data_IF_851896245598
#
_entry.id   IF_851896245598
#
_cell.length_a   1.000
_cell.length_b   1.000
_cell.length_c   1.000
_cell.angle_alpha   90.00
_cell.angle_beta   90.00
_cell.angle_gamma   90.00
#
_symmetry.space_group_name_H-M   'P 1'
#
loop_
_entity.id
_entity.type
_entity.pdbx_description
1 polymer ?
#
# COMPACT_ATOMS: atom_id res chain seq x y z
N UNK A 1 5.67 19.53 84.99
CA UNK A 1 5.95 18.50 83.72
C UNK A 1 7.20 19.07 82.93
N UNK A 2 8.41 18.33 82.52
CA UNK A 2 9.18 18.86 81.63
C UNK A 2 9.07 18.09 80.30
N UNK A 3 8.61 18.67 78.93
CA UNK A 3 8.87 17.98 78.13
C UNK A 3 10.08 17.50 77.79
N UNK A 4 10.32 16.40 77.24
CA UNK A 4 11.75 15.53 76.83
C UNK A 4 12.14 15.65 75.50
N UNK A 5 12.83 17.24 75.29
CA UNK A 5 13.39 17.23 73.65
C UNK A 5 14.04 16.51 73.46
N UNK A 6 13.76 15.64 72.30
CA UNK A 6 14.62 14.59 71.82
C UNK A 6 15.36 15.56 70.41
N UNK A 7 16.85 15.30 71.52
CA UNK A 7 18.03 15.94 70.36
C UNK A 7 18.63 14.97 69.45
N UNK A 8 18.41 14.71 68.45
CA UNK A 8 19.18 14.17 67.57
C UNK A 8 20.69 14.41 67.55
N UNK A 9 22.12 13.22 68.20
CA UNK A 9 22.87 13.89 68.13
C UNK A 9 23.53 14.32 67.10
N UNK A 10 24.22 14.98 66.73
CA UNK A 10 24.70 15.84 65.35
C UNK A 10 25.71 14.46 64.89
N UNK A 11 26.06 13.42 65.63
CA UNK A 11 26.76 12.52 64.72
C UNK A 11 25.36 12.03 63.77
N UNK A 12 24.46 11.35 64.47
CA UNK A 12 23.46 10.90 63.80
C UNK A 12 22.84 11.43 62.62
N UNK A 13 22.94 13.00 62.76
CA UNK A 13 22.58 13.70 61.39
C UNK A 13 23.78 13.56 60.04
N UNK A 14 24.91 13.71 60.52
CA UNK A 14 25.64 13.65 59.81
C UNK A 14 26.12 12.22 58.90
N UNK A 15 25.72 10.97 59.93
CA UNK A 15 25.65 9.76 59.09
C UNK A 15 24.51 9.80 57.96
N UNK A 16 23.34 10.11 58.44
CA UNK A 16 22.41 10.15 57.87
C UNK A 16 22.58 11.23 56.09
N UNK A 17 23.28 12.51 56.30
CA UNK A 17 23.75 13.12 55.87
C UNK A 17 24.64 12.28 54.52
N UNK A 18 25.41 11.89 54.88
CA UNK A 18 26.54 11.07 54.08
C UNK A 18 26.02 9.64 53.41
N UNK A 19 25.62 9.23 54.12
CA UNK A 19 24.75 8.10 53.63
C UNK A 19 23.88 8.40 52.92
N UNK A 20 22.75 9.41 52.75
CA UNK A 20 22.06 9.92 51.75
C UNK A 20 23.14 10.57 50.73
N UNK A 21 23.93 10.87 50.48
CA UNK A 21 24.63 11.60 49.58
C UNK A 21 25.26 10.47 48.86
N UNK A 22 26.12 9.29 49.67
CA UNK A 22 26.47 8.46 49.02
C UNK A 22 25.04 7.60 48.34
N UNK A 23 24.25 7.17 48.95
CA UNK A 23 22.96 6.54 47.80
C UNK A 23 22.73 6.98 46.80
N UNK A 24 22.85 8.72 47.20
CA UNK A 24 22.23 9.70 45.66
C UNK A 24 22.91 9.35 44.61
N UNK A 25 24.37 9.18 44.79
CA UNK A 25 25.55 9.24 43.62
C UNK A 25 25.27 7.55 43.13
N UNK A 26 25.66 6.88 43.94
CA UNK A 26 24.99 5.45 43.67
C UNK A 26 23.77 4.66 42.61
N UNK A 27 22.77 6.16 43.36
CA UNK A 27 21.73 5.95 42.13
C UNK A 27 21.67 6.76 40.61
N UNK A 28 22.44 7.41 41.04
CA UNK A 28 22.60 8.42 39.78
C UNK A 28 24.04 7.65 38.71
N UNK A 29 24.63 6.83 39.34
CA UNK A 29 25.74 6.41 38.65
C UNK A 29 25.57 5.03 38.17
N UNK A 30 24.27 4.32 38.73
CA UNK A 30 23.47 3.11 38.42
C UNK A 30 23.17 3.71 36.99
N UNK A 31 23.45 2.82 35.41
CA UNK A 31 23.31 2.77 33.92
C UNK A 31 21.59 3.18 34.26
N UNK A 32 21.03 3.76 34.33
CA UNK A 32 19.41 3.69 33.77
C UNK A 32 19.20 2.65 32.79
N UNK A 33 19.41 1.20 33.17
CA UNK A 33 18.96 0.10 32.53
C UNK A 33 17.43 -0.22 32.82
N UNK A 34 16.52 -0.14 31.89
CA UNK A 34 15.09 -1.21 31.91
C UNK A 34 14.28 -0.74 32.37
N UNK A 35 13.97 0.90 32.19
CA UNK A 35 12.24 1.05 32.85
C UNK A 35 11.79 1.81 30.94
N UNK A 36 12.21 1.48 30.17
CA UNK A 36 11.12 1.38 28.84
C UNK A 36 10.98 0.57 28.45
N UNK A 37 10.06 -0.36 29.36
CA UNK A 37 8.85 -0.85 28.44
C UNK A 37 8.35 -0.32 26.93
N UNK A 38 9.24 -0.66 26.26
CA UNK A 38 8.49 -0.14 24.95
C UNK A 38 7.24 -0.04 24.95
N UNK A 39 6.02 0.64 24.40
CA UNK A 39 4.53 0.24 24.24
C UNK A 39 4.69 -1.22 23.13
N UNK A 40 3.90 -2.63 23.45
CA UNK A 40 3.84 -3.00 22.10
C UNK A 40 3.85 -2.92 21.23
N UNK A 41 2.70 -2.04 21.22
CA UNK A 41 2.09 -1.46 20.14
C UNK A 41 3.42 -0.30 19.33
N UNK A 42 4.17 0.10 19.66
CA UNK A 42 4.75 1.37 18.99
C UNK A 42 6.43 0.58 18.42
N UNK A 43 6.71 -0.91 18.93
CA UNK A 43 7.87 -1.77 17.95
C UNK A 43 7.72 -2.20 16.46
N UNK A 44 8.82 -1.95 16.06
CA UNK A 44 8.55 -1.98 14.52
C UNK A 44 8.93 -3.71 14.59
N UNK A 45 7.61 -3.75 13.40
CA UNK A 45 7.66 -5.65 12.73
C UNK A 45 7.48 -5.61 11.26
N UNK A 46 7.74 -6.47 10.48
CA UNK A 46 8.00 -6.79 9.19
C UNK A 46 9.06 -5.97 8.87
N UNK A 47 9.99 -5.77 9.71
CA UNK A 47 11.26 -4.68 8.98
C UNK A 47 11.78 -5.40 7.35
N UNK A 48 11.77 -4.47 6.85
CA UNK A 48 12.44 -5.29 5.37
C UNK A 48 13.56 -4.17 4.64
N UNK A 49 14.64 -4.69 4.24
CA UNK A 49 14.77 -3.95 3.26
C UNK A 49 15.47 -4.29 2.04
N UNK A 50 14.62 -3.19 0.88
CA UNK A 50 14.72 -3.12 -0.37
C UNK A 50 15.36 -2.13 -1.01
N UNK A 51 15.04 -1.97 -2.60
CA UNK A 51 15.41 -1.17 -3.36
C UNK A 51 16.99 -0.61 -3.52
N UNK A 52 17.93 -1.69 -2.81
CA UNK A 52 19.11 -1.17 -2.67
C UNK A 52 20.00 -1.15 -4.28
N UNK A 53 20.76 -0.08 -4.22
CA UNK A 53 21.54 0.33 -5.03
C UNK A 53 22.98 1.39 -4.63
N UNK A 54 23.85 1.41 -5.44
CA UNK A 54 25.21 1.75 -4.76
C UNK A 54 24.99 2.70 -4.20
N UNK A 55 23.96 3.58 -3.77
CA UNK A 55 24.12 4.86 -3.14
C UNK A 55 23.36 5.09 -2.52
N UNK A 56 21.94 3.92 -1.95
CA UNK A 56 20.81 4.16 -1.68
C UNK A 56 20.42 2.74 -0.83
N UNK A 57 19.60 2.67 -0.31
CA UNK A 57 18.95 1.54 0.26
C UNK A 57 17.27 2.26 1.26
N UNK A 58 16.32 1.16 0.77
CA UNK A 58 14.61 1.43 1.49
C UNK A 58 14.73 0.70 2.92
N UNK A 59 14.91 1.62 3.87
CA UNK A 59 14.34 0.66 5.33
C UNK A 59 12.34 0.93 5.37
N UNK A 60 11.24 -0.32 5.68
CA UNK A 60 10.47 -0.12 5.49
C UNK A 60 9.96 -0.95 6.98
N UNK A 61 8.63 -0.72 7.70
CA UNK A 61 8.03 -1.32 8.57
C UNK A 61 6.88 -1.26 8.60
N UNK A 62 5.84 -1.88 9.85
CA UNK A 62 4.82 -1.71 10.52
C UNK A 62 4.72 -1.26 12.01
N UNK A 63 3.88 -0.75 12.13
CA UNK A 63 3.54 -0.72 13.65
C UNK A 63 2.08 -0.76 13.94
N UNK A 64 1.50 -1.27 15.13
CA UNK A 64 0.79 -1.63 15.50
C UNK A 64 -0.69 -0.48 15.97
N UNK A 65 0.41 0.60 16.17
CA UNK A 65 -0.12 2.30 16.53
C UNK A 65 0.61 3.05 15.73
N UNK A 66 -0.38 3.78 14.92
CA UNK A 66 0.14 5.23 14.18
C UNK A 66 0.94 5.88 15.58
N UNK A 67 2.27 5.94 14.57
CA UNK A 67 3.55 7.04 15.75
C UNK A 67 4.37 7.57 14.15
N UNK A 68 5.45 8.21 14.49
CA UNK A 68 6.14 9.01 13.65
C UNK A 68 7.71 7.52 13.52
N UNK A 69 7.90 8.01 12.35
CA UNK A 69 8.91 6.86 12.07
C UNK A 69 10.14 7.35 11.57
N UNK A 70 11.99 7.16 11.82
CA UNK A 70 12.62 7.44 11.22
C UNK A 70 14.08 6.60 11.33
N UNK A 71 15.28 6.64 10.57
CA UNK A 71 16.10 6.07 10.77
C UNK A 71 16.82 6.93 11.49
N UNK A 72 17.97 6.27 12.23
CA UNK A 72 19.20 6.43 12.50
C UNK A 72 20.20 5.38 12.01
N UNK A 73 21.62 5.88 11.50
CA UNK A 73 21.99 5.09 10.52
C UNK A 73 23.60 5.53 10.08
N UNK A 74 24.56 4.88 9.74
CA UNK A 74 26.30 4.93 9.67
C UNK A 74 27.12 4.04 9.34
N UNK A 75 28.36 4.51 9.21
CA UNK A 75 29.02 3.62 8.48
C UNK A 75 29.44 2.70 9.81
N UNK A 76 29.56 1.39 9.87
CA UNK A 76 29.83 0.35 10.60
C UNK A 76 29.12 0.82 11.76
N UNK A 77 29.23 0.35 12.88
CA UNK A 77 28.57 0.26 14.27
C UNK A 77 28.48 1.93 14.72
N UNK A 78 28.24 2.78 13.94
CA UNK A 78 28.24 4.06 14.47
C UNK A 78 27.09 4.85 13.85
N UNK A 79 25.91 4.26 14.18
CA UNK A 79 24.73 5.06 13.62
C UNK A 79 24.41 6.38 14.47
N UNK A 80 24.82 7.44 13.61
CA UNK A 80 24.84 8.64 14.11
C UNK A 80 23.71 9.84 13.37
N UNK A 81 23.56 9.63 12.05
CA UNK A 81 22.84 10.32 10.89
C UNK A 81 21.42 9.70 11.01
N UNK A 82 20.51 10.56 10.64
CA UNK A 82 19.12 10.37 10.85
C UNK A 82 18.25 11.29 9.87
N UNK A 83 17.43 10.07 9.40
CA UNK A 83 16.27 10.59 8.18
C UNK A 83 15.18 10.12 8.46
N UNK A 84 14.23 11.06 8.72
CA UNK A 84 12.72 10.54 8.54
C UNK A 84 12.40 9.96 7.46
N UNK A 85 10.93 9.42 7.93
CA UNK A 85 9.76 9.04 6.85
C UNK A 85 10.07 9.82 5.45
N UNK A 86 9.81 8.63 4.43
CA UNK A 86 9.50 9.59 3.20
C UNK A 86 8.73 10.95 2.90
N UNK A 87 7.27 10.39 3.92
CA UNK A 87 6.62 11.39 3.37
C UNK A 87 6.57 12.65 4.26
N UNK A 88 7.40 12.35 5.54
CA UNK A 88 7.60 13.47 6.43
C UNK A 88 8.57 14.15 5.37
N UNK A 89 9.60 13.82 4.78
CA UNK A 89 10.33 14.90 4.33
C UNK A 89 9.92 15.28 2.78
N UNK A 90 8.85 14.72 1.98
CA UNK A 90 8.09 15.38 1.31
C UNK A 90 7.02 16.45 1.67
N UNK A 91 6.90 16.40 2.70
CA UNK A 91 5.70 17.23 3.40
C UNK A 91 6.05 18.42 3.98
N UNK A 92 7.40 18.42 4.76
CA UNK A 92 8.44 19.45 5.66
C UNK A 92 7.72 19.26 6.80
N UNK A 93 7.10 18.03 7.65
CA UNK A 93 6.06 17.87 8.65
C UNK A 93 6.34 16.33 9.15
N UNK A 94 6.24 16.20 10.62
CA UNK A 94 6.09 14.78 10.92
C UNK A 94 5.13 14.46 11.56
N UNK A 95 4.64 13.35 10.62
CA UNK A 95 3.25 12.90 10.78
C UNK A 95 3.87 11.37 11.60
N UNK A 96 2.41 10.75 12.41
CA UNK A 96 2.10 9.20 12.39
C UNK A 96 1.70 8.62 11.49
N UNK A 97 2.35 7.30 11.71
CA UNK A 97 1.67 6.02 10.34
C UNK A 97 1.71 4.85 10.65
N UNK A 98 0.95 4.06 10.34
CA UNK A 98 0.90 2.58 10.47
C UNK A 98 2.36 2.19 9.87
N UNK A 99 2.34 2.43 8.50
CA UNK A 99 3.51 2.00 7.79
C UNK A 99 4.44 3.30 7.68
N UNK A 100 5.75 2.41 7.40
CA UNK A 100 6.91 3.43 7.32
C UNK A 100 7.63 2.90 6.07
N UNK A 101 8.19 3.53 5.56
CA UNK A 101 9.13 3.86 4.57
C UNK A 101 9.88 4.93 4.47
N UNK A 102 11.23 4.91 4.66
CA UNK A 102 12.61 5.48 4.72
C UNK A 102 13.58 5.24 3.65
N UNK A 103 13.96 6.02 2.38
CA UNK A 103 14.90 6.28 1.75
C UNK A 103 16.18 6.60 2.07
N UNK A 104 17.26 6.23 2.40
CA UNK A 104 18.17 6.38 2.53
C UNK A 104 19.10 6.66 1.73
N UNK A 105 20.12 8.04 1.27
CA UNK A 105 20.50 7.93 -0.03
C UNK A 105 21.97 8.56 0.05
N UNK A 106 22.46 8.91 -1.20
CA UNK A 106 23.86 9.54 -0.78
C UNK A 106 25.18 8.87 -0.33
N UNK A 107 25.10 7.46 -0.35
CA UNK A 107 25.39 6.49 0.50
C UNK A 107 26.61 6.06 -0.39
N UNK A 108 27.83 5.51 -0.17
CA UNK A 108 28.88 4.95 -0.65
C UNK A 108 28.70 3.62 -1.12
N UNK A 109 28.99 3.26 -2.31
CA UNK A 109 28.80 2.31 -2.87
C UNK A 109 29.90 1.01 -2.20
N UNK A 110 29.65 -0.20 -2.53
CA UNK A 110 30.24 -1.24 -1.46
C UNK A 110 30.73 -1.71 -0.31
N UNK A 111 29.70 -0.28 0.49
CA UNK A 111 29.67 -0.23 1.96
C UNK A 111 28.62 -0.85 2.82
N UNK A 112 29.27 -0.90 4.10
CA UNK A 112 28.30 -1.61 5.29
C UNK A 112 27.61 -0.60 5.94
N UNK A 113 26.61 -0.73 6.02
CA UNK A 113 25.74 0.59 6.94
C UNK A 113 25.22 -0.35 7.92
N UNK A 114 24.90 0.13 9.03
CA UNK A 114 24.63 -0.11 10.13
C UNK A 114 23.19 0.57 10.61
N UNK A 115 21.85 0.59 11.30
CA UNK A 115 20.98 1.29 11.44
C UNK A 115 20.35 0.92 12.93
N UNK A 116 19.22 1.54 13.27
CA UNK A 116 18.20 1.54 14.26
C UNK A 116 17.02 1.81 13.71
N UNK A 117 15.90 1.54 13.76
CA UNK A 117 14.73 2.17 13.89
C UNK A 117 13.79 3.17 14.79
N UNK A 118 14.01 4.42 14.48
CA UNK A 118 13.08 5.35 15.60
C UNK A 118 12.11 4.73 15.34
N UNK A 119 10.66 4.70 16.09
CA UNK A 119 9.82 4.57 16.04
C UNK A 119 9.16 5.35 17.45
N UNK A 120 8.21 6.30 17.04
CA UNK A 120 7.75 7.17 18.43
C UNK A 120 9.03 7.91 19.01
N UNK A 121 9.26 7.28 20.62
CA UNK A 121 10.03 8.16 21.13
C UNK A 121 11.67 7.22 21.47
N UNK A 122 11.01 5.85 20.94
CA UNK A 122 11.98 4.73 21.36
C UNK A 122 12.67 4.42 19.66
N UNK A 123 13.92 3.75 20.14
CA UNK A 123 15.04 3.52 19.09
C UNK A 123 15.13 1.87 19.41
N UNK A 124 14.56 1.21 18.46
CA UNK A 124 15.17 -0.13 18.00
C UNK A 124 15.78 -0.67 17.30
N UNK A 125 16.85 -1.89 17.66
CA UNK A 125 17.21 -3.13 17.13
C UNK A 125 17.14 -4.01 16.73
N UNK A 126 18.35 -5.20 15.78
CA UNK A 126 17.86 -6.58 15.49
C UNK A 126 18.17 -7.36 16.89
N UNK A 127 17.45 -7.48 18.21
CA UNK A 127 17.32 -8.57 19.27
C UNK A 127 18.84 -7.70 19.62
N UNK A 128 19.45 -6.56 20.18
CA UNK A 128 20.61 -6.79 20.15
C UNK A 128 21.66 -6.24 19.78
N UNK A 129 21.61 -6.47 18.14
CA UNK A 129 22.66 -6.07 17.47
C UNK A 129 21.81 -4.75 16.66
N UNK A 130 23.06 -4.41 15.90
CA UNK A 130 22.47 -3.11 14.56
C UNK A 130 21.89 -3.93 13.51
N UNK A 131 20.99 -3.44 12.97
CA UNK A 131 20.60 -3.85 11.24
C UNK A 131 21.48 -3.42 10.12
N UNK A 132 21.89 -4.36 9.48
CA UNK A 132 23.11 -3.89 8.99
C UNK A 132 22.38 -4.33 7.44
N UNK A 133 23.16 -3.44 6.15
CA UNK A 133 23.25 -4.04 5.03
C UNK A 133 24.27 -3.73 4.17
N UNK A 134 24.57 -4.23 2.93
CA UNK A 134 25.61 -3.35 2.08
C UNK A 134 24.82 -2.59 0.80
N UNK A 135 25.46 -1.75 0.76
CA UNK A 135 24.89 -1.13 -0.70
C UNK A 135 25.90 -1.56 -1.94
N UNK A 136 25.10 -1.39 -2.90
CA UNK A 136 25.77 -2.31 -4.65
C UNK A 136 26.74 -2.00 -4.74
N UNK A 137 27.77 -2.55 -5.66
CA UNK A 137 28.35 -2.05 -6.74
C UNK A 137 28.06 -1.18 -7.97
N UNK A 138 29.14 -0.11 -7.64
CA UNK A 138 28.83 0.58 -8.77
C UNK A 138 28.24 -0.35 -10.64
N UNK A 139 26.74 -0.20 -10.80
CA UNK A 139 26.85 -0.83 -12.06
C UNK A 139 27.07 0.22 -13.45
N UNK A 140 27.56 -0.97 -14.30
CA UNK A 140 27.57 -0.17 -15.68
C UNK A 140 26.68 0.52 -16.14
N UNK A 141 26.43 0.41 -17.63
CA UNK A 141 25.24 1.10 -18.48
C UNK A 141 23.61 0.46 -17.81
N UNK A 142 22.51 1.52 -16.87
CA UNK A 142 21.71 1.30 -16.71
C UNK A 142 20.46 0.20 -18.10
N UNK A 143 20.08 -0.21 -18.07
CA UNK A 143 19.22 -1.49 -18.55
C UNK A 143 17.85 -0.30 -19.09
N UNK A 144 17.33 -0.64 -20.17
CA UNK A 144 15.89 -0.24 -20.70
C UNK A 144 15.12 0.37 -19.84
N UNK A 145 14.33 1.30 -19.85
CA UNK A 145 13.56 1.55 -18.91
C UNK A 145 12.57 0.43 -18.83
N UNK A 146 12.21 0.16 -17.83
CA UNK A 146 10.97 -0.75 -17.29
C UNK A 146 10.54 -0.22 -15.65
N UNK A 147 8.94 -0.64 -15.83
CA UNK A 147 8.06 -0.05 -14.70
C UNK A 147 7.16 -1.05 -14.35
N UNK A 148 7.02 -1.09 -13.29
CA UNK A 148 5.49 -1.80 -12.91
C UNK A 148 4.82 -1.16 -12.08
N UNK A 149 3.53 -0.87 -12.59
CA UNK A 149 2.27 0.06 -11.58
C UNK A 149 1.36 -0.80 -11.69
N UNK A 150 0.47 -0.02 -10.39
CA UNK A 150 -0.90 -0.38 -10.43
C UNK A 150 -1.59 0.50 -9.38
N UNK A 151 -2.69 0.18 -8.81
CA UNK A 151 -3.47 0.62 -7.72
C UNK A 151 -3.89 -0.25 -6.43
N UNK A 152 -4.07 -0.11 -5.57
CA UNK A 152 -4.22 -0.82 -4.19
C UNK A 152 -5.83 -0.62 -4.11
N UNK A 153 -6.26 -0.93 -3.31
CA UNK A 153 -8.08 -0.75 -3.10
C UNK A 153 -8.33 -1.72 -1.63
N UNK A 154 -9.03 -0.87 -1.37
CA UNK A 154 -10.13 -1.46 -0.41
C UNK A 154 -10.98 -2.87 -0.41
N UNK A 155 -11.59 -3.48 0.19
CA UNK A 155 -12.86 -4.28 -0.13
C UNK A 155 -14.21 -3.60 -0.68
N UNK A 156 -14.31 -2.20 -0.80
CA UNK A 156 -14.61 -0.96 -1.12
C UNK A 156 -14.76 -0.44 -1.84
N UNK A 157 -13.70 -0.70 -2.94
CA UNK A 157 -12.83 -0.70 -4.11
C UNK A 157 -12.59 1.17 -3.58
N UNK A 158 -12.23 1.65 -2.54
CA UNK A 158 -11.79 3.05 -1.61
C UNK A 158 -10.38 3.01 -2.36
N UNK A 159 -9.55 3.78 -3.08
CA UNK A 159 -8.19 3.69 -2.69
C UNK A 159 -7.56 3.80 -1.35
N UNK A 160 -6.28 3.29 -1.44
CA UNK A 160 -5.16 3.05 -0.04
C UNK A 160 -4.51 3.71 -0.22
N UNK A 161 -4.02 4.84 0.92
CA UNK A 161 -2.78 5.43 0.98
C UNK A 161 -2.58 5.34 1.53
N UNK A 162 -0.15 5.22 1.36
CA UNK A 162 0.07 4.74 2.74
C UNK A 162 0.22 3.45 2.57
N UNK A 163 -0.19 2.48 2.03
CA UNK A 163 0.33 1.13 2.03
C UNK A 163 1.65 1.05 1.24
N UNK A 164 2.35 -0.07 1.50
CA UNK A 164 3.81 -0.20 1.26
C UNK A 164 3.53 -1.73 0.07
N UNK A 165 4.16 -1.27 -1.04
CA UNK A 165 4.00 -2.20 -2.21
C UNK A 165 5.36 -3.27 -2.11
N UNK A 166 5.33 -4.00 -1.99
CA UNK A 166 6.26 -4.67 -2.15
C UNK A 166 6.45 -5.84 -3.67
N UNK A 167 7.20 -5.74 -4.15
CA UNK A 167 7.98 -6.40 -5.49
C UNK A 167 9.14 -7.09 -5.60
N UNK A 168 8.85 -8.69 -5.87
CA UNK A 168 10.11 -9.65 -5.54
C UNK A 168 9.92 -10.31 -7.03
N UNK A 169 11.35 -10.42 -7.83
CA UNK A 169 11.44 -10.58 -8.98
C UNK A 169 12.67 -12.42 -8.78
N UNK A 170 12.56 -13.15 -8.71
CA UNK A 170 13.56 -14.53 -8.73
C UNK A 170 15.04 -13.62 -8.90
N UNK A 171 16.14 -13.95 -7.93
CA UNK A 171 17.73 -13.43 -7.99
C UNK A 171 17.75 -11.91 -8.01
N UNK A 172 16.72 -11.14 -7.34
CA UNK A 172 16.97 -10.04 -7.56
C UNK A 172 16.49 -9.73 -5.90
N UNK A 173 17.56 -7.86 -5.43
CA UNK A 173 16.93 -7.50 -4.53
C UNK A 173 15.15 -7.10 -4.23
N UNK A 174 14.54 -7.45 -3.70
CA UNK A 174 13.26 -6.81 -3.75
C UNK A 174 12.86 -5.39 -3.60
N UNK A 175 12.01 -4.78 -4.44
CA UNK A 175 11.96 -3.55 -4.87
C UNK A 175 10.44 -3.13 -3.62
N UNK A 176 10.29 -1.64 -3.30
CA UNK A 176 9.00 -1.08 -3.00
C UNK A 176 8.66 0.05 -3.12
N UNK A 177 7.60 0.50 -3.32
CA UNK A 177 7.00 1.49 -3.06
C UNK A 177 5.82 2.27 -2.32
N UNK A 178 5.55 3.42 -1.70
CA UNK A 178 4.04 3.83 -0.88
C UNK A 178 3.39 4.02 -1.64
N UNK A 179 2.18 3.52 -1.66
CA UNK A 179 0.50 4.01 -2.65
C UNK A 179 0.47 5.73 -2.56
N UNK A 180 0.48 6.57 -3.07
CA UNK A 180 -0.16 7.92 -3.08
C UNK A 180 -1.53 7.80 -2.90
N UNK A 181 -2.22 8.86 -2.31
CA UNK A 181 -3.40 9.40 -1.93
C UNK A 181 -4.67 8.75 -3.07
N UNK A 182 -4.16 8.74 -4.21
CA UNK A 182 -5.32 7.42 -5.33
C UNK A 182 -4.93 6.46 -5.34
N UNK A 183 -4.03 5.74 -4.31
CA UNK A 183 -4.22 4.27 -4.52
C UNK A 183 -3.06 3.45 -5.02
N UNK A 184 -2.62 4.36 -5.72
CA UNK A 184 -1.34 3.91 -7.31
C UNK A 184 0.05 4.28 -6.66
N UNK A 185 1.22 3.54 -7.03
CA UNK A 185 2.08 3.14 -6.84
C UNK A 185 2.88 2.44 -8.22
N UNK A 186 4.43 2.80 -7.96
CA UNK A 186 5.07 2.78 -9.24
C UNK A 186 6.26 1.96 -8.46
N UNK A 187 6.53 1.23 -9.32
CA UNK A 187 8.11 0.29 -8.79
C UNK A 187 9.41 0.27 -10.42
N UNK A 188 9.98 1.03 -10.35
CA UNK A 188 10.86 1.24 -11.72
C UNK A 188 12.26 -0.16 -11.45
N UNK A 189 11.74 -0.99 -12.41
CA UNK A 189 11.90 -3.01 -12.15
C UNK A 189 13.79 -2.56 -12.80
N UNK A 190 13.47 -1.55 -13.55
CA UNK A 190 14.86 -1.77 -14.73
C UNK A 190 16.21 -1.23 -13.47
N UNK A 191 16.02 -0.64 -12.25
CA UNK A 191 17.24 -0.52 -11.78
C UNK A 191 17.30 -1.68 -10.46
N UNK A 192 16.58 -2.60 -10.55
CA UNK A 192 16.61 -3.60 -9.46
C UNK A 192 17.74 -4.01 -9.08
N UNK A 193 18.73 -4.31 -8.56
CA UNK A 193 20.01 -5.10 -8.30
C UNK A 193 19.86 -6.54 -8.43
N UNK A 194 20.66 -7.64 -8.69
CA UNK A 194 20.72 -8.93 -8.36
C UNK A 194 20.92 -9.05 -7.12
N UNK A 195 20.23 -10.41 -6.49
CA UNK A 195 20.86 -10.48 -5.41
C UNK A 195 22.44 -10.45 -4.96
N UNK A 196 23.32 -10.52 -5.44
CA UNK A 196 24.94 -10.62 -5.08
C UNK A 196 25.42 -9.22 -5.16
N UNK A 197 24.54 -7.64 -5.61
CA UNK A 197 24.71 -6.79 -5.66
C UNK A 197 25.40 -6.13 -6.71
N UNK A 198 26.08 -7.09 -7.44
CA UNK A 198 27.19 -6.82 -8.29
C UNK A 198 26.99 -5.89 -9.69
N UNK A 199 25.50 -5.99 -9.88
CA UNK A 199 25.08 -5.61 -11.16
C UNK A 199 23.43 -5.64 -11.17
N UNK A 200 22.64 -5.03 -12.30
CA UNK A 200 21.51 -4.37 -12.63
C UNK A 200 21.06 -6.51 -12.76
N UNK A 201 19.98 -6.72 -12.63
CA UNK A 201 19.27 -7.54 -12.65
C UNK A 201 18.59 -7.89 -14.04
N UNK A 202 18.83 -9.35 -14.09
CA UNK A 202 18.48 -9.81 -15.95
C UNK A 202 17.34 -10.17 -15.19
N UNK A 203 16.43 -10.25 -16.26
CA UNK A 203 15.32 -10.70 -16.24
C UNK A 203 14.34 -10.56 -17.53
N UNK A 204 13.12 -11.58 -17.67
CA UNK A 204 12.53 -11.48 -18.99
C UNK A 204 11.40 -10.46 -18.74
N UNK A 205 11.53 -9.14 -19.49
CA UNK A 205 10.42 -8.30 -19.38
C UNK A 205 8.92 -8.54 -19.64
N UNK A 206 8.59 -9.98 -19.46
CA UNK A 206 7.27 -10.08 -20.07
C UNK A 206 6.83 -11.57 -19.51
N UNK A 207 7.79 -12.61 -19.03
CA UNK A 207 7.63 -13.96 -18.84
C UNK A 207 7.88 -13.72 -17.53
N UNK A 208 9.06 -13.48 -16.83
CA UNK A 208 9.58 -13.79 -15.52
C UNK A 208 8.27 -13.44 -14.57
N UNK A 209 8.17 -14.50 -13.83
CA UNK A 209 7.43 -14.34 -12.38
C UNK A 209 7.54 -13.43 -11.43
N UNK A 210 6.33 -12.50 -10.63
CA UNK A 210 6.78 -11.28 -10.20
C UNK A 210 5.75 -11.53 -8.83
N UNK A 211 6.50 -11.85 -7.86
CA UNK A 211 5.49 -11.61 -6.43
C UNK A 211 5.01 -10.29 -6.00
N UNK A 212 4.11 -9.49 -5.84
CA UNK A 212 3.69 -8.71 -5.37
C UNK A 212 2.83 -8.58 -3.89
N UNK A 213 3.27 -8.15 -2.82
CA UNK A 213 2.72 -8.04 -1.49
C UNK A 213 2.66 -6.87 -0.94
N UNK A 214 1.55 -6.57 -0.30
CA UNK A 214 1.32 -5.27 0.27
C UNK A 214 0.58 -5.30 1.15
N UNK A 215 1.36 -4.39 2.14
CA UNK A 215 0.99 -3.75 3.49
C UNK A 215 0.56 -2.69 3.67
N UNK A 216 -0.79 -2.86 4.32
CA UNK A 216 -1.38 -1.69 4.66
C UNK A 216 -1.45 -1.45 6.09
N UNK A 217 -0.74 -1.94 7.05
CA UNK A 217 -0.91 -1.76 8.35
C UNK A 217 -1.84 -2.35 9.45
N UNK A 218 -2.93 -1.59 10.29
CA UNK A 218 -4.25 -2.02 10.24
C UNK A 218 -5.27 -2.37 9.22
N UNK A 219 -4.92 -1.94 7.91
CA UNK A 219 -6.14 -1.86 6.83
C UNK A 219 -5.81 -3.43 5.99
N UNK A 220 -4.56 -4.14 6.62
CA UNK A 220 -4.66 -5.62 6.09
C UNK A 220 -3.67 -5.76 5.15
N UNK A 221 -3.29 -6.83 4.74
CA UNK A 221 -2.47 -7.27 3.52
C UNK A 221 -2.91 -7.64 2.62
N UNK A 222 -2.07 -7.88 0.98
CA UNK A 222 -2.56 -8.62 -0.01
C UNK A 222 -1.49 -9.25 -0.48
N UNK A 223 -1.61 -10.27 -1.53
CA UNK A 223 -0.48 -10.76 -2.47
C UNK A 223 -1.06 -11.03 -3.31
N UNK A 224 -0.24 -10.87 -5.04
CA UNK A 224 -0.37 -10.95 -5.70
C UNK A 224 0.64 -11.83 -6.57
N UNK A 225 0.88 -12.94 -7.68
CA UNK A 225 1.94 -13.58 -8.39
C UNK A 225 1.30 -13.39 -9.56
N UNK A 226 1.88 -13.08 -10.27
CA UNK A 226 1.99 -12.74 -11.87
C UNK A 226 3.35 -12.95 -13.21
N UNK A 227 3.62 -12.11 -13.40
CA UNK A 227 4.68 -11.66 -14.34
C UNK A 227 4.62 -10.41 -15.14
N UNK A 228 6.24 -10.35 -15.22
CA UNK A 228 6.63 -9.04 -15.70
C UNK A 228 6.04 -8.23 -16.80
N UNK A 229 5.35 -8.86 -17.50
CA UNK A 229 4.90 -8.20 -18.87
C UNK A 229 3.28 -8.17 -17.90
N UNK A 230 2.51 -8.89 -17.36
CA UNK A 230 1.11 -8.45 -16.51
C UNK A 230 1.67 -7.38 -15.34
N UNK A 231 2.52 -6.64 -15.46
CA UNK A 231 2.96 -5.19 -14.20
C UNK A 231 2.40 -4.24 -14.70
N UNK A 232 2.49 -4.20 -15.99
CA UNK A 232 1.97 -2.91 -16.86
C UNK A 232 0.05 -2.57 -17.33
N UNK A 233 -0.05 -2.25 -17.01
CA UNK A 233 -0.75 -1.95 -15.33
C UNK A 233 -1.01 -3.95 -14.90
N UNK A 234 -0.34 -3.34 -13.45
CA UNK A 234 -1.14 -4.80 -12.71
C UNK A 234 -2.55 -4.44 -12.28
N UNK A 235 -3.56 -5.12 -12.20
CA UNK A 235 -4.75 -5.13 -12.05
C UNK A 235 -4.85 -4.75 -10.77
N UNK A 236 -6.30 -4.16 -10.44
CA UNK A 236 -6.09 -3.93 -8.74
C UNK A 236 -5.92 -4.49 -8.37
N UNK A 237 -5.17 -4.34 -7.33
CA UNK A 237 -4.96 -5.27 -5.68
C UNK A 237 -5.86 -5.03 -4.65
N UNK A 238 -6.85 -5.60 -4.45
CA UNK A 238 -7.65 -5.58 -2.73
C UNK A 238 -7.07 -6.23 -1.74
N UNK A 239 -7.14 -5.45 -1.05
CA UNK A 239 -6.70 -5.42 0.28
C UNK A 239 -7.41 -7.00 0.93
N UNK A 240 -6.94 -7.99 1.47
CA UNK A 240 -7.21 -8.77 2.16
C UNK A 240 -7.34 -10.29 1.31
N UNK A 241 -6.86 -10.06 -0.09
CA UNK A 241 -7.39 -10.98 -1.37
C UNK A 241 -5.86 -11.47 -1.85
N UNK A 242 -5.87 -13.04 -1.95
CA UNK A 242 -4.77 -13.05 -2.16
C UNK A 242 -5.11 -13.93 -4.18
N UNK A 243 -4.35 -13.53 -4.77
CA UNK A 243 -4.50 -13.45 -6.62
C UNK A 243 -2.98 -14.38 -6.75
N UNK A 244 -3.29 -15.28 -7.79
CA UNK A 244 -2.50 -16.08 -8.80
C UNK A 244 -2.65 -15.62 -10.10
N UNK A 245 -1.98 -14.91 -10.64
CA UNK A 245 -2.30 -14.77 -11.99
C UNK A 245 -1.35 -15.97 -12.85
N UNK A 246 -2.20 -16.57 -14.04
CA UNK A 246 -1.36 -17.64 -14.55
C UNK A 246 -0.58 -17.11 -15.63
N UNK A 247 0.98 -17.55 -14.97
CA UNK A 247 1.95 -17.22 -15.85
C UNK A 247 1.68 -18.63 -17.30
N UNK A 248 1.88 -18.01 -18.24
CA UNK A 248 1.93 -18.66 -19.97
C UNK A 248 3.41 -19.66 -19.67
N UNK A 249 3.01 -20.84 -19.38
CA UNK A 249 4.13 -21.48 -19.29
C UNK A 249 5.16 -21.91 -20.73
N UNK A 250 6.17 -22.43 -20.43
CA UNK A 250 6.84 -21.59 -21.63
C UNK A 250 6.23 -23.16 -22.98
N UNK A 251 6.12 -22.82 -23.58
CA UNK A 251 5.90 -23.99 -24.54
C UNK A 251 6.95 -24.91 -25.11
N UNK A 252 6.94 -25.70 -24.57
CA UNK A 252 7.85 -26.78 -25.02
C UNK A 252 6.72 -27.52 -26.43
N UNK A 253 7.42 -27.63 -27.17
CA UNK A 253 6.51 -27.46 -28.48
C UNK A 253 5.51 -28.32 -28.76
N UNK A 254 4.15 -28.03 -29.47
CA UNK A 254 3.33 -28.81 -29.57
C UNK A 254 2.54 -28.33 -31.16
N UNK A 255 2.72 -29.11 -32.26
CA UNK A 255 2.44 -28.43 -33.65
C UNK A 255 0.87 -28.49 -33.18
N UNK A 256 0.03 -27.14 -33.53
CA UNK A 256 -1.21 -27.16 -34.24
C UNK A 256 -1.78 -25.74 -33.70
N UNK A 257 -1.97 -25.02 -34.42
CA UNK A 257 -2.67 -23.48 -34.36
C UNK A 257 -3.90 -23.79 -35.21
N UNK A 258 -5.03 -23.47 -33.98
CA UNK A 258 -6.56 -23.52 -35.10
C UNK A 258 -7.50 -22.56 -33.44
N UNK A 259 -7.70 -21.30 -33.26
CA UNK A 259 -8.66 -20.75 -33.16
C UNK A 259 -9.50 -20.79 -31.70
N UNK A 260 -8.88 -19.91 -30.70
CA UNK A 260 -9.82 -19.74 -29.44
C UNK A 260 -10.91 -19.41 -30.13
N UNK A 261 -12.19 -19.58 -29.42
CA UNK A 261 -13.52 -19.53 -28.41
C UNK A 261 -13.78 -20.32 -27.05
N UNK A 262 -13.77 -20.03 -26.06
CA UNK A 262 -14.71 -20.01 -24.91
C UNK A 262 -14.39 -21.69 -24.01
N UNK A 263 -13.53 -21.48 -23.25
CA UNK A 263 -13.48 -22.26 -22.29
C UNK A 263 -13.65 -21.91 -21.14
N UNK A 264 -13.87 -21.21 -20.17
CA UNK A 264 -14.27 -20.38 -18.98
C UNK A 264 -15.67 -20.62 -18.46
N UNK A 265 -15.52 -21.36 -17.31
CA UNK A 265 -17.05 -21.57 -16.57
C UNK A 265 -17.16 -20.35 -15.62
N UNK A 266 -17.90 -19.32 -15.75
CA UNK A 266 -18.12 -18.62 -15.01
C UNK A 266 -19.65 -18.38 -14.79
N UNK A 267 -19.77 -17.73 -13.56
CA UNK A 267 -21.68 -17.44 -12.81
C UNK A 267 -21.32 -15.67 -12.92
N UNK A 268 -22.34 -15.34 -13.98
CA UNK A 268 -22.54 -13.46 -14.07
C UNK A 268 -23.38 -13.21 -13.37
N UNK A 269 -24.52 -13.44 -13.24
CA UNK A 269 -25.31 -12.83 -11.89
C UNK A 269 -25.82 -14.21 -11.58
N UNK A 270 -25.79 -13.99 -10.00
CA UNK A 270 -25.94 -12.89 -9.13
C UNK A 270 -24.86 -12.51 -9.16
N UNK A 271 -23.79 -11.12 -8.99
CA UNK A 271 -22.95 -11.23 -8.30
C UNK A 271 -22.58 -11.68 -6.89
N UNK A 272 -21.09 -11.65 -6.42
CA UNK A 272 -20.79 -11.86 -5.01
C UNK A 272 -21.67 -10.97 -4.29
N UNK A 273 -22.04 -11.55 -3.16
CA UNK A 273 -23.20 -10.66 -1.88
C UNK A 273 -23.80 -9.61 -2.87
N UNK A 274 -24.20 -9.84 -3.95
CA UNK A 274 -25.62 -8.97 -4.68
C UNK A 274 -27.02 -9.43 -4.01
N UNK A 275 -27.56 -7.85 -3.92
CA UNK A 275 -28.74 -7.87 -2.98
C UNK A 275 -30.22 -8.05 -4.18
N UNK A 276 -30.56 -9.21 -4.29
CA UNK A 276 -31.72 -9.57 -4.96
C UNK A 276 -33.05 -9.42 -4.53
N UNK A 277 -33.61 -8.27 -4.88
CA UNK A 277 -35.08 -7.86 -4.61
C UNK A 277 -36.16 -8.41 -4.96
N UNK A 278 -35.61 -9.74 -5.38
CA UNK A 278 -36.95 -10.60 -6.19
C UNK A 278 -36.62 -12.12 -5.30
N UNK A 279 -37.54 -12.71 -4.87
CA UNK A 279 -37.36 -13.92 -4.18
C UNK A 279 -37.54 -15.41 -5.47
N UNK A 280 -37.30 -14.95 -7.12
CA UNK A 280 -37.32 -15.62 -7.89
C UNK A 280 -35.67 -15.34 -8.63
N UNK A 281 -34.92 -15.49 -8.16
CA UNK A 281 -33.83 -14.81 -8.54
C UNK A 281 -33.54 -15.60 -10.30
N UNK A 282 -32.89 -14.76 -11.23
CA UNK A 282 -32.54 -15.67 -12.60
C UNK A 282 -30.39 -15.58 -12.32
N UNK A 283 -30.13 -16.42 -12.52
CA UNK A 283 -28.48 -17.45 -12.39
C UNK A 283 -28.54 -17.43 -13.92
N UNK A 284 -27.35 -16.46 -14.17
CA UNK A 284 -26.78 -16.41 -15.86
C UNK A 284 -25.49 -17.00 -15.20
N UNK A 285 -24.85 -17.86 -16.54
CA UNK A 285 -23.58 -17.15 -16.32
C UNK A 285 -22.88 -17.92 -18.34
N UNK A 286 -21.67 -18.40 -18.43
CA UNK A 286 -21.38 -18.75 -19.43
C UNK A 286 -20.00 -20.33 -18.87
N UNK A 287 -20.28 -21.24 -20.16
CA UNK A 287 -19.56 -22.04 -19.55
C UNK A 287 -19.42 -22.46 -21.58
N UNK A 288 -18.55 -23.67 -21.62
CA UNK A 288 -18.29 -24.33 -23.05
C UNK A 288 -19.05 -24.74 -23.64
N UNK A 289 -19.83 -24.09 -24.71
CA UNK A 289 -20.80 -24.64 -25.74
C UNK A 289 -21.07 -26.24 -25.94
N UNK A 290 -22.76 -26.42 -25.17
CA UNK A 290 -22.56 -27.75 -25.72
C UNK A 290 -22.11 -28.47 -24.47
N UNK A 291 -21.93 -28.37 -23.23
CA UNK A 291 -21.60 -28.82 -21.87
C UNK A 291 -22.92 -29.21 -20.58
N UNK A 292 -22.91 -30.48 -20.59
CA UNK A 292 -23.78 -30.31 -19.40
C UNK A 292 -23.34 -29.49 -18.34
N UNK A 293 -23.92 -28.91 -16.97
CA UNK A 293 -23.31 -27.91 -16.22
C UNK A 293 -24.73 -28.43 -15.30
N UNK A 294 -24.30 -28.97 -13.96
CA UNK A 294 -24.96 -28.77 -12.86
C UNK A 294 -25.45 -27.83 -11.91
N UNK A 295 -26.33 -26.94 -11.97
CA UNK A 295 -26.64 -25.61 -10.79
C UNK A 295 -27.34 -26.15 -9.41
N UNK A 296 -26.13 -26.21 -8.49
CA UNK A 296 -26.84 -26.19 -7.17
C UNK A 296 -27.10 -24.87 -6.44
N UNK A 297 -28.14 -24.68 -5.81
CA UNK A 297 -28.44 -23.50 -4.66
C UNK A 297 -28.74 -23.93 -3.30
N UNK A 298 -28.22 -23.76 -2.37
CA UNK A 298 -27.97 -24.11 -0.82
C UNK A 298 -28.77 -22.94 -0.25
N UNK A 299 -30.08 -23.03 -0.36
CA UNK A 299 -30.83 -22.39 0.92
C UNK A 299 -31.24 -22.98 1.92
N UNK A 300 -32.29 -22.86 2.73
CA UNK A 300 -33.15 -23.34 3.69
C UNK A 300 -33.57 -24.96 2.73
N UNK A 301 -34.02 -24.63 1.41
CA UNK A 301 -33.99 -25.88 1.18
C UNK A 301 -33.22 -26.13 -0.45
N UNK A 302 -32.59 -27.35 -0.66
CA UNK A 302 -31.50 -27.37 -1.50
C UNK A 302 -32.40 -27.46 -3.03
N UNK A 303 -32.16 -26.76 -4.23
CA UNK A 303 -32.57 -26.67 -5.44
C UNK A 303 -31.19 -27.34 -6.24
N UNK A 304 -31.45 -28.25 -7.51
CA UNK A 304 -30.56 -28.89 -8.16
C UNK A 304 -31.27 -29.30 -9.29
N UNK A 305 -30.65 -28.77 -10.48
CA UNK A 305 -30.68 -28.78 -11.99
C UNK A 305 -29.56 -29.06 -12.40
N UNK A 306 -29.87 -29.94 -13.75
CA UNK A 306 -28.77 -30.12 -14.78
C UNK A 306 -29.28 -29.41 -15.67
N UNK A 307 -28.13 -28.80 -16.65
CA UNK A 307 -28.61 -27.99 -17.95
C UNK A 307 -27.58 -28.23 -18.94
N UNK A 308 -28.07 -28.29 -20.45
CA UNK A 308 -26.88 -28.14 -21.33
C UNK A 308 -26.49 -26.68 -21.86
N UNK A 309 -25.35 -26.16 -21.81
CA UNK A 309 -25.04 -25.10 -22.52
C UNK A 309 -25.99 -24.14 -23.56
N UNK A 310 -26.09 -23.68 -24.18
CA UNK A 310 -25.99 -23.22 -25.59
C UNK A 310 -24.95 -23.17 -26.25
N UNK A 311 -25.07 -22.64 -27.49
CA UNK A 311 -24.14 -22.64 -28.52
C UNK A 311 -23.70 -22.22 -28.58
N UNK A 312 -24.02 -20.44 -27.74
CA UNK A 312 -23.33 -19.62 -27.27
C UNK A 312 -22.40 -19.71 -26.13
N UNK A 313 -22.65 -20.79 -25.27
CA UNK A 313 -21.81 -20.87 -24.27
C UNK A 313 -22.56 -20.13 -23.16
N UNK A 314 -23.36 -19.58 -23.62
CA UNK A 314 -24.68 -19.03 -22.34
C UNK A 314 -25.48 -19.99 -21.98
N UNK A 315 -25.52 -20.15 -20.21
CA UNK A 315 -26.56 -21.01 -19.88
C UNK A 315 -27.85 -19.50 -18.20
N UNK A 316 -28.83 -19.77 -18.64
CA UNK A 316 -29.78 -19.26 -17.79
C UNK A 316 -30.32 -20.37 -16.61
N UNK A 317 -30.68 -20.04 -15.72
CA UNK A 317 -31.78 -20.61 -14.87
C UNK A 317 -32.19 -19.99 -13.61
N UNK A 318 -34.04 -20.08 -13.93
CA UNK A 318 -35.05 -19.70 -13.48
C UNK A 318 -35.04 -20.65 -12.06
N UNK A 319 -35.30 -19.91 -10.80
CA UNK A 319 -35.35 -20.33 -9.32
C UNK A 319 -36.82 -21.12 -9.84
N UNK A 320 -37.53 -22.45 -8.97
CA UNK A 320 -39.04 -22.77 -9.42
C UNK A 320 -39.42 -22.53 -8.66
N UNK A 321 -39.13 -22.25 -7.24
CA UNK A 321 -39.91 -21.58 -6.03
C UNK A 321 -39.14 -20.49 -5.45
N UNK A 322 -40.08 -19.90 -4.37
CA UNK A 322 -39.50 -18.67 -3.82
C UNK A 322 -38.67 -19.23 -2.81
N UNK A 323 -37.75 -18.48 -2.94
CA UNK A 323 -36.75 -18.36 -1.96
C UNK A 323 -36.82 -17.69 -1.03
N UNK A 324 -36.69 -17.80 0.36
CA UNK A 324 -36.87 -16.94 1.45
C UNK A 324 -35.56 -15.98 1.48
N UNK A 325 -35.87 -14.92 2.56
CA UNK A 325 -35.11 -13.56 2.63
C UNK A 325 -33.79 -13.89 3.27
N UNK A 326 -32.45 -13.67 2.52
CA UNK A 326 -32.08 -14.55 3.75
C UNK A 326 -30.38 -14.20 2.54
N UNK A 327 -28.72 -15.24 3.02
CA UNK A 327 -28.03 -15.29 2.24
C UNK A 327 -28.25 -16.74 1.70
N UNK A 328 -28.09 -17.08 0.27
CA UNK A 328 -28.01 -17.96 -0.35
C UNK A 328 -26.23 -18.25 -1.52
N UNK A 329 -26.56 -19.85 -1.21
CA UNK A 329 -25.32 -20.10 -2.29
C UNK A 329 -25.55 -20.62 -3.32
N UNK A 330 -25.04 -20.49 -4.57
CA UNK A 330 -24.74 -21.00 -5.90
C UNK A 330 -23.70 -21.68 -6.29
N UNK A 331 -23.88 -22.81 -6.29
CA UNK A 331 -22.51 -24.09 -7.22
C UNK A 331 -22.86 -24.18 -8.23
N UNK A 332 -22.15 -23.76 -9.23
CA UNK A 332 -21.92 -24.62 -10.91
C UNK A 332 -20.95 -25.80 -10.85
N UNK A 333 -21.75 -26.71 -11.24
CA UNK A 333 -20.36 -27.70 -11.56
C UNK A 333 -20.49 -28.42 -13.05
N UNK A 334 -19.38 -28.36 -13.79
CA UNK A 334 -19.14 -28.74 -15.46
C UNK A 334 -18.30 -29.78 -15.57
N UNK A 335 -18.46 -30.77 -16.44
CA UNK A 335 -17.19 -31.87 -16.81
C UNK A 335 -16.91 -31.29 -18.29
N UNK A 336 -15.70 -30.83 -17.83
CA UNK A 336 -14.82 -30.21 -18.79
C UNK A 336 -13.90 -31.52 -19.13
N UNK A 337 -13.18 -31.78 -20.27
CA UNK A 337 -12.42 -32.96 -20.57
C UNK A 337 -12.41 -34.11 -19.69
N UNK A 338 -13.37 -34.83 -18.74
CA UNK A 338 -13.45 -35.44 -17.58
C UNK A 338 -12.62 -35.14 -16.50
N UNK A 339 -12.97 -33.46 -16.22
CA UNK A 339 -12.34 -32.90 -15.39
C UNK A 339 -13.84 -32.05 -14.21
N UNK A 340 -14.22 -32.60 -13.34
CA UNK A 340 -14.91 -31.68 -12.38
C UNK A 340 -14.97 -30.11 -12.20
N UNK A 341 -15.14 -29.43 -13.05
CA UNK A 341 -14.57 -27.82 -12.72
C UNK A 341 -16.37 -27.30 -11.79
N UNK A 342 -15.95 -26.24 -10.54
CA UNK A 342 -16.88 -25.69 -9.82
C UNK A 342 -16.76 -24.92 -9.47
N UNK A 343 -17.22 -23.60 -9.72
CA UNK A 343 -17.96 -22.10 -9.50
C UNK A 343 -18.82 -22.05 -8.43
N UNK A 344 -18.35 -21.53 -7.26
CA UNK A 344 -19.33 -20.83 -6.14
C UNK A 344 -19.64 -19.67 -6.10
N UNK A 345 -20.63 -18.86 -5.88
CA UNK A 345 -21.04 -17.71 -5.08
C UNK A 345 -22.42 -17.20 -4.28
N UNK A 346 -22.13 -16.51 -4.00
CA UNK A 346 -23.11 -16.48 -2.20
C UNK A 346 -23.83 -15.22 -2.92
N UNK A 347 -25.02 -14.79 -2.70
CA UNK A 347 -26.26 -13.86 -2.71
C UNK A 347 -26.87 -13.69 -1.82
N UNK A 348 -27.59 -12.56 -2.01
CA UNK A 348 -28.89 -12.36 -0.45
C UNK A 348 -30.16 -11.21 -1.29
N UNK A 349 -30.96 -12.83 -0.69
CA UNK A 349 -32.46 -12.31 -1.20
C UNK A 349 -32.98 -11.73 -0.13
N UNK A 350 -33.49 -9.84 -0.40
CA UNK A 350 -34.28 -9.13 0.28
C UNK A 350 -35.72 -9.29 0.32
N UNK A 351 -36.04 -9.22 1.68
CA UNK A 351 -37.81 -9.22 2.02
C UNK A 351 -38.56 -8.35 0.84
N UNK A 352 -39.73 -8.68 0.26
CA UNK A 352 -40.99 -7.94 -0.25
C UNK A 352 -41.36 -6.72 0.79
N UNK A 353 -40.57 -5.71 -0.49
CA UNK A 353 -41.50 -4.20 0.81
C UNK A 353 -40.09 -3.10 1.14
N UNK A 354 -39.00 -3.52 1.19
CA UNK A 354 -38.01 -2.33 1.47
C UNK A 354 -37.80 -1.83 0.36
N UNK A 355 -37.59 -1.74 -0.97
CA UNK A 355 -37.30 -0.76 -1.97
C UNK A 355 -38.22 -0.42 -2.96
N UNK A 356 -38.74 1.33 -3.41
CA UNK A 356 -39.47 1.17 -4.69
C UNK A 356 -38.20 2.27 -5.70
N UNK A 357 -36.83 1.34 -5.79
CA UNK A 357 -36.00 1.18 -7.00
C UNK A 357 -36.59 0.58 -8.35
N UNK A 358 -36.77 1.19 -9.15
CA UNK A 358 -37.15 -0.10 -10.66
C UNK A 358 -36.15 -0.62 -11.02
N UNK A 359 -36.21 -2.25 -11.01
CA UNK A 359 -35.56 -3.20 -11.20
C UNK A 359 -34.62 -3.30 -12.78
N UNK A 360 -34.44 -1.95 -13.79
CA UNK A 360 -33.88 -1.51 -14.72
C UNK A 360 -33.14 -0.68 -14.94
N UNK A 361 -32.09 0.02 -15.47
CA UNK A 361 -31.30 0.94 -16.24
C UNK A 361 -30.58 0.15 -17.91
N UNK A 362 -31.69 1.19 -18.52
CA UNK A 362 -31.50 0.15 -19.93
C UNK A 362 -30.21 0.68 -20.49
N UNK A 363 -29.28 -0.07 -21.21
CA UNK A 363 -28.33 -0.34 -21.68
C UNK A 363 -28.14 0.72 -22.98
N UNK A 364 -27.03 1.76 -23.20
CA UNK A 364 -27.63 2.24 -24.51
C UNK A 364 -26.22 1.05 -25.45
N UNK A 365 -27.20 0.45 -26.35
CA UNK A 365 -26.77 -0.31 -27.42
C UNK A 365 -27.37 0.50 -28.67
N UNK A 366 -26.07 1.05 -29.03
CA UNK A 366 -25.91 1.91 -30.74
C UNK A 366 -24.53 1.60 -31.22
N UNK A 367 -24.25 0.94 -32.20
CA UNK A 367 -23.06 1.18 -33.16
C UNK A 367 -23.50 0.39 -34.26
N UNK A 368 -23.35 1.18 -35.79
CA UNK A 368 -22.65 1.94 -36.25
C UNK A 368 -23.28 2.47 -37.58
N UNK A 369 -23.73 3.51 -38.14
CA UNK A 369 -23.56 4.10 -39.13
C UNK A 369 -23.04 5.20 -39.71
N UNK A 370 -22.12 5.02 -40.33
CA UNK A 370 -20.95 6.09 -41.21
C UNK A 370 -21.94 6.95 -42.07
N UNK A 371 -22.22 8.08 -42.48
CA UNK A 371 -22.55 9.16 -43.25
C UNK A 371 -22.17 10.85 -42.97
N UNK A 372 -22.43 11.37 -44.35
CA UNK A 372 -21.18 11.81 -44.81
C UNK A 372 -20.77 13.05 -43.91
N UNK A 373 -19.16 13.28 -44.87
CA UNK A 373 -18.58 14.67 -44.68
C UNK A 373 -19.29 15.62 -44.44
N UNK A 374 -18.93 16.63 -43.84
CA UNK A 374 -19.44 18.07 -43.54
C UNK A 374 -18.86 19.03 -44.10
N UNK A 375 -18.59 19.93 -45.60
CA UNK A 375 -18.05 20.51 -46.13
C UNK A 375 -17.43 21.88 -45.04
N UNK A 376 -16.33 22.03 -45.56
CA UNK A 376 -15.14 22.84 -45.37
C UNK A 376 -16.22 24.46 -45.21
N UNK A 377 -16.59 25.33 -44.37
CA UNK A 377 -16.51 26.74 -44.05
C UNK A 377 -15.42 27.43 -43.50
N UNK A 378 -15.31 28.45 -44.40
CA UNK A 378 -13.83 29.46 -44.16
C UNK A 378 -13.94 29.74 -42.83
N UNK A 379 -13.02 30.04 -42.20
CA UNK A 379 -12.40 30.43 -40.76
C UNK A 379 -12.25 32.11 -40.82
N UNK A 380 -13.83 33.02 -39.90
CA UNK A 380 -13.63 33.95 -40.00
C UNK A 380 -12.10 33.76 -38.67
N UNK A 381 -11.13 34.75 -39.15
CA UNK A 381 -10.24 35.02 -37.76
C UNK A 381 -10.54 36.16 -36.98
N UNK A 382 -10.73 35.77 -35.51
CA UNK A 382 -11.33 37.28 -34.79
C UNK A 382 -9.85 37.28 -33.78
N UNK A 383 -9.06 38.57 -33.89
CA UNK A 383 -8.00 39.01 -33.52
C UNK A 383 -7.19 38.66 -32.54
N UNK A 384 -5.61 38.24 -32.34
CA UNK A 384 -5.30 38.46 -31.62
C UNK A 384 -5.39 39.52 -30.31
N UNK A 385 -6.29 39.57 -28.63
CA UNK A 385 -5.65 39.84 -28.07
C UNK A 385 -4.47 39.66 -27.05
N UNK A 386 -2.99 40.07 -27.46
CA UNK A 386 -2.19 40.27 -27.09
C UNK A 386 -2.73 40.85 -25.65
N UNK A 387 -1.49 41.42 -24.52
CA UNK A 387 -1.70 41.90 -23.90
C UNK A 387 -2.69 41.13 -21.84
N UNK A 388 -1.23 40.33 -21.23
CA UNK A 388 -2.26 40.11 -19.78
C UNK A 388 -0.58 39.77 -19.06
N UNK A 389 0.53 40.45 -18.95
CA UNK A 389 1.38 40.43 -18.23
C UNK A 389 0.66 40.38 -16.83
N UNK A 390 0.66 40.05 -16.02
CA UNK A 390 0.89 39.54 -14.35
C UNK A 390 1.79 41.07 -14.00
N UNK A 391 0.97 41.73 -13.11
CA UNK A 391 1.47 43.32 -12.46
C UNK A 391 2.50 42.40 -11.44
N UNK A 392 3.54 42.60 -11.43
CA UNK A 392 4.57 42.38 -9.90
C UNK A 392 4.17 42.73 -8.57
N UNK A 393 3.53 42.07 -7.07
CA UNK A 393 2.86 42.70 -6.66
C UNK A 393 2.95 43.76 -5.37
N UNK A 394 1.80 44.32 -5.36
CA UNK A 394 2.06 45.46 -4.26
C UNK A 394 2.88 45.32 -2.71
N UNK A 395 4.12 45.87 -2.92
CA UNK A 395 5.14 46.14 -1.96
C UNK A 395 4.36 46.66 -0.41
N UNK A 396 3.64 47.12 -0.62
CA UNK A 396 2.81 48.21 0.77
C UNK A 396 3.11 47.11 1.72
N UNK A 397 2.42 45.85 1.93
CA UNK A 397 2.51 44.89 3.05
C UNK A 397 3.96 44.63 3.68
N UNK A 398 4.84 44.52 2.62
CA UNK A 398 6.28 44.36 2.82
C UNK A 398 6.99 45.82 3.48
N UNK A 399 6.57 46.54 3.06
CA UNK A 399 7.04 47.83 3.42
C UNK A 399 6.74 48.14 4.96
N UNK A 400 5.53 48.13 5.20
CA UNK A 400 5.14 48.03 6.85
C UNK A 400 5.48 46.94 7.31
N UNK A 401 5.82 46.10 7.68
CA UNK A 401 6.26 45.10 8.26
C UNK A 401 7.88 45.93 8.26
N UNK A 402 8.51 45.74 7.75
CA UNK A 402 10.01 46.47 7.44
C UNK A 402 10.28 47.38 8.21
N UNK A 403 9.33 48.56 8.53
CA UNK A 403 8.97 49.87 9.25
C UNK A 403 8.68 49.46 10.64
N UNK A 404 7.70 48.58 10.68
CA UNK A 404 7.41 48.21 11.89
C UNK A 404 8.91 46.99 12.85
N UNK A 405 9.42 46.51 12.12
CA UNK A 405 10.54 45.63 12.54
C UNK A 405 11.58 46.84 12.98
N UNK A 406 12.43 47.42 11.93
CA UNK A 406 13.05 49.11 12.20
C UNK A 406 12.73 50.07 13.99
N UNK A 407 11.07 49.99 13.95
CA UNK A 407 10.42 50.65 15.04
C UNK A 407 11.10 49.62 16.08
N UNK A 408 10.89 48.46 16.12
CA UNK A 408 10.63 47.69 17.07
C UNK A 408 12.14 47.39 17.88
N UNK A 409 13.39 47.73 16.80
CA UNK A 409 14.66 47.51 16.90
C UNK A 409 15.25 48.94 17.68
N UNK A 410 14.34 50.02 17.22
CA UNK A 410 14.92 51.48 17.91
C UNK A 410 14.16 51.84 18.79
N UNK A 411 13.33 50.83 19.03
CA UNK A 411 12.59 51.15 20.63
C UNK A 411 13.30 49.85 21.39
N UNK A 412 13.82 48.45 21.44
CA UNK A 412 14.45 48.35 22.14
C UNK A 412 15.55 48.67 22.35
N UNK A 413 16.51 49.12 21.30
CA UNK A 413 17.48 50.00 22.24
C UNK A 413 17.56 51.02 22.67
N UNK A 414 16.57 51.88 22.58
CA UNK A 414 16.41 53.14 23.54
C UNK A 414 15.99 52.61 24.78
N UNK A 415 15.17 51.58 25.23
CA UNK A 415 14.78 51.00 26.41
C UNK A 415 15.91 50.35 26.62
N UNK A 416 17.01 49.38 26.14
CA UNK A 416 18.12 48.90 27.01
C UNK A 416 18.94 49.95 27.53
N UNK A 417 19.17 51.31 26.85
CA UNK A 417 20.02 52.37 27.04
C UNK A 417 19.39 53.31 28.52
N UNK A 418 17.95 53.20 28.72
CA UNK A 418 17.40 53.67 30.08
C UNK A 418 17.07 52.40 30.95
N UNK A 419 18.31 52.18 31.61
CA UNK A 419 18.46 51.76 32.89
C UNK A 419 18.69 52.69 33.98
N UNK A 420 17.56 52.36 35.04
CA UNK A 420 17.73 53.12 36.03
C UNK A 420 18.55 52.41 37.15
#
# INVERSE_FOLDING_TARGET
MRKKELTIPTIIGILAVVGGLVAGVVLLNKPLRSLVGASPEETPKDVEITNISDTSFVVSWVTVKSTSGYVQYGEREKPELVISDDRDQERGEIGNYFTHLVSIKALKPETKYSFRIGSGRSLYDNAGSLYQTTTAAVAGRAPAADVAYGQVVTASEDPVEGAIVYLTLPGTVAQAALTKPSGSWVIPLAVARSADLTSFAAYDPEKDRVEITVQAGTLGTASVNTTTGATKPVADITLGANRDEAVPAPAAGSKFSALETGEELIILTPKFGERVNTQKPEIMGKAPAGTEITIKIESAKVFSKTLTVDENGEWTYSVPENLEPGEHTVTVTSIVDGIAKTVKKSFVVEAAGVSNAPARVATPSASLRPTPRPTIVPRVAYPSTESGTPEPGNLTPTLILLILGAGLIVAGYTGYNYKF
#
